data_IF_338375173853
#
_entry.id   IF_338375173853
#
_cell.length_a   1.000
_cell.length_b   1.000
_cell.length_c   1.000
_cell.angle_alpha   90.00
_cell.angle_beta   90.00
_cell.angle_gamma   90.00
#
_symmetry.space_group_name_H-M   'P 1'
#
loop_
_entity.id
_entity.type
_entity.pdbx_description
1 polymer ?
#
# COMPACT_ATOMS: atom_id res chain seq x y z
N UNK A 1 8.89 7.57 7.04
CA UNK A 1 7.76 7.66 6.73
C UNK A 1 6.77 7.09 7.09
N UNK A 2 5.94 8.06 8.25
CA UNK A 2 5.17 6.16 9.29
C UNK A 2 3.93 6.26 7.94
N UNK A 3 3.46 5.27 8.18
CA UNK A 3 2.39 4.72 7.30
C UNK A 3 1.16 4.50 8.42
N UNK A 4 -0.06 4.75 8.56
CA UNK A 4 -0.64 4.10 9.24
C UNK A 4 -1.48 3.28 8.55
N UNK A 5 -2.18 2.43 8.92
CA UNK A 5 -3.22 2.02 8.88
C UNK A 5 -4.58 2.32 8.59
N UNK A 6 -5.13 2.49 8.58
CA UNK A 6 -6.26 2.86 9.22
C UNK A 6 -6.20 4.52 9.96
N UNK A 7 -6.82 4.90 10.29
CA UNK A 7 -6.88 6.18 10.65
C UNK A 7 -7.65 6.52 10.64
N UNK A 8 -8.16 6.40 10.45
CA UNK A 8 -8.90 6.86 10.45
C UNK A 8 -9.15 8.80 10.61
N UNK A 9 -9.08 9.07 11.40
CA UNK A 9 -9.29 9.88 11.62
C UNK A 9 -9.20 10.70 10.48
N UNK A 10 -9.09 10.71 9.89
CA UNK A 10 -8.82 11.59 9.58
C UNK A 10 -10.36 12.01 9.05
N UNK A 11 -10.51 10.64 8.88
CA UNK A 11 -11.47 11.00 8.12
C UNK A 11 -12.57 12.29 8.70
N UNK A 12 -12.63 11.68 9.58
CA UNK A 12 -13.69 12.56 10.08
C UNK A 12 -13.64 13.93 9.95
N UNK A 13 -12.44 14.13 9.31
CA UNK A 13 -12.46 15.49 9.38
C UNK A 13 -13.16 16.11 8.58
N UNK A 14 -13.21 15.76 8.29
CA UNK A 14 -13.46 16.41 7.04
C UNK A 14 -13.48 16.30 6.38
N UNK A 15 -14.74 15.87 5.64
CA UNK A 15 -14.62 16.04 4.49
C UNK A 15 -13.76 16.76 3.77
N UNK A 16 -14.00 17.78 3.86
CA UNK A 16 -13.01 18.19 2.80
C UNK A 16 -11.68 18.25 3.21
N UNK A 17 -11.11 17.97 4.13
CA UNK A 17 -9.89 17.60 4.19
C UNK A 17 -9.24 16.47 3.77
N UNK A 18 -10.60 15.62 3.47
CA UNK A 18 -10.41 14.72 3.03
C UNK A 18 -9.76 14.27 2.17
N UNK A 19 -10.13 15.09 1.06
CA UNK A 19 -9.55 15.50 -0.21
C UNK A 19 -8.47 15.49 -0.27
N UNK A 20 -7.91 16.22 0.61
CA UNK A 20 -6.47 16.36 0.44
C UNK A 20 -5.53 15.19 1.26
N UNK A 21 -6.35 15.25 2.05
CA UNK A 21 -5.28 14.19 2.89
C UNK A 21 -5.44 12.90 2.31
N UNK A 22 -6.27 12.32 2.12
CA UNK A 22 -6.43 10.95 1.56
C UNK A 22 -6.22 10.79 -0.34
N UNK A 23 -5.06 11.42 -0.78
CA UNK A 23 -5.11 11.61 -1.85
C UNK A 23 -3.81 10.34 -2.64
N UNK A 24 -3.00 9.92 -2.00
CA UNK A 24 -2.65 8.84 -2.03
C UNK A 24 -3.03 7.71 -1.46
N UNK A 25 -4.29 7.55 -0.77
CA UNK A 25 -4.69 6.16 0.40
C UNK A 25 -4.65 5.17 -0.75
N UNK A 26 -4.96 3.79 -0.83
CA UNK A 26 -5.10 3.31 -1.45
C UNK A 26 -6.10 1.51 -1.23
N UNK A 27 -6.38 1.57 -1.25
CA UNK A 27 -7.13 -0.51 -0.69
C UNK A 27 -5.66 -1.14 -1.39
N UNK A 28 -5.13 -2.57 -0.56
CA UNK A 28 -4.29 -3.37 -0.95
C UNK A 28 -5.25 -5.02 -1.32
N UNK A 29 -5.81 -4.94 -2.21
CA UNK A 29 -6.35 -6.46 -2.22
C UNK A 29 -5.07 -7.22 -2.38
N UNK A 30 -4.96 -9.15 -1.80
CA UNK A 30 -4.63 -9.67 -2.08
C UNK A 30 -5.02 -10.57 -2.70
N UNK A 31 -5.24 -11.04 -4.00
CA UNK A 31 -5.22 -12.08 -5.12
C UNK A 31 -3.84 -12.91 -5.31
N UNK A 32 -3.17 -12.93 -4.60
CA UNK A 32 -1.78 -14.01 -4.93
C UNK A 32 -1.78 -15.43 -4.73
N UNK A 33 -2.98 -15.43 -4.19
CA UNK A 33 -2.78 -17.54 -4.09
C UNK A 33 -2.37 -17.49 -2.19
N UNK A 34 -1.86 -16.56 -1.52
CA UNK A 34 -1.16 -17.35 -0.53
C UNK A 34 -1.34 -15.66 0.32
N UNK A 35 -0.99 -15.99 1.61
CA UNK A 35 -0.70 -14.44 2.38
C UNK A 35 0.53 -13.88 2.56
N UNK A 36 0.19 -12.39 2.28
CA UNK A 36 0.94 -11.31 2.44
C UNK A 36 1.71 -10.99 4.22
N UNK A 37 2.39 -10.94 4.19
CA UNK A 37 3.09 -11.22 5.93
C UNK A 37 3.43 -9.55 5.85
N UNK A 38 4.36 -9.11 4.72
CA UNK A 38 4.99 -8.13 5.33
C UNK A 38 4.86 -6.54 3.51
N UNK A 39 4.28 -5.23 3.92
CA UNK A 39 4.23 -4.71 2.53
C UNK A 39 5.09 -3.31 2.78
N UNK A 40 5.74 -2.95 2.10
CA UNK A 40 6.89 -1.80 2.17
C UNK A 40 6.59 -0.85 0.74
N UNK A 41 6.50 -0.19 0.89
CA UNK A 41 6.34 1.11 -0.15
C UNK A 41 7.41 2.28 -0.32
N UNK A 42 7.82 2.22 -1.38
CA UNK A 42 8.89 3.62 -1.16
C UNK A 42 8.80 4.26 -2.88
N UNK A 43 9.23 5.03 -2.78
CA UNK A 43 8.72 6.23 -4.04
C UNK A 43 9.71 5.02 -4.76
N UNK A 44 9.73 4.94 -6.54
CA UNK A 44 9.98 4.48 -7.44
C UNK A 44 11.60 4.89 -7.55
N UNK A 45 12.26 6.37 -7.29
CA UNK A 45 13.82 6.92 -7.31
C UNK A 45 13.94 6.53 -6.04
N UNK A 46 13.47 6.10 -4.90
CA UNK A 46 14.30 5.88 -3.47
C UNK A 46 15.13 4.86 -3.85
N UNK A 47 16.30 4.71 -2.92
CA UNK A 47 17.38 3.03 -3.30
C UNK A 47 16.69 1.99 -1.82
N UNK A 48 15.75 3.25 -0.83
CA UNK A 48 15.82 1.96 0.06
C UNK A 48 13.87 1.40 0.54
N UNK A 49 13.97 0.73 0.68
CA UNK A 49 12.50 0.46 1.18
C UNK A 49 11.90 0.84 2.70
N UNK A 50 10.95 1.56 2.17
CA UNK A 50 10.07 2.53 3.91
C UNK A 50 10.08 1.20 4.65
N UNK A 51 9.19 1.66 5.66
CA UNK A 51 8.61 0.55 7.28
C UNK A 51 8.03 -0.37 6.52
N UNK A 52 7.63 -1.19 7.00
CA UNK A 52 6.22 -2.06 6.92
C UNK A 52 5.05 -1.77 7.24
N UNK A 53 4.56 -1.95 6.24
CA UNK A 53 3.28 -1.02 6.44
C UNK A 53 2.17 -1.78 7.14
N UNK A 54 2.46 -3.16 7.32
CA UNK A 54 1.98 -4.01 7.97
C UNK A 54 1.90 -3.67 9.58
N UNK A 55 3.47 -3.25 9.70
CA UNK A 55 3.72 -3.31 11.40
C UNK A 55 3.88 -4.42 12.07
N UNK A 56 4.82 -4.82 12.02
CA UNK A 56 5.34 -6.22 12.99
C UNK A 56 4.57 -6.97 12.66
N UNK A 57 4.48 -7.27 11.65
CA UNK A 57 3.79 -8.70 11.34
C UNK A 57 2.89 -9.28 11.82
N UNK A 58 2.18 -9.00 13.26
CA UNK A 58 1.23 -9.63 14.07
C UNK A 58 0.37 -10.22 13.18
N UNK A 59 0.19 -9.94 11.81
CA UNK A 59 -0.55 -10.95 11.15
C UNK A 59 -0.55 -10.77 9.59
N UNK A 60 -0.71 -11.74 9.18
CA UNK A 60 -0.78 -11.56 7.22
C UNK A 60 -2.29 -11.30 6.66
N UNK A 61 -1.77 -10.45 5.64
CA UNK A 61 -3.58 -10.85 4.66
C UNK A 61 -3.75 -11.58 3.82
N UNK A 62 -4.96 -12.41 4.25
CA UNK A 62 -4.81 -13.25 3.71
C UNK A 62 -5.31 -13.39 2.49
N UNK A 63 -5.79 -14.37 1.42
CA UNK A 63 -6.02 -14.92 0.05
C UNK A 63 -7.54 -14.02 0.11
N UNK A 64 -7.47 -13.10 -0.85
CA UNK A 64 -8.94 -12.49 -1.00
C UNK A 64 -9.70 -11.23 0.05
N UNK A 65 -8.12 -11.10 1.03
CA UNK A 65 -8.70 -10.03 2.13
C UNK A 65 -8.15 -8.67 1.48
N UNK A 66 -8.43 -7.47 2.23
CA UNK A 66 -7.94 -6.38 1.65
C UNK A 66 -7.73 -5.45 2.26
N UNK A 67 -7.09 -4.40 2.78
CA UNK A 67 -6.89 -3.35 3.69
C UNK A 67 -6.07 -2.00 3.07
N UNK A 68 -6.76 -1.00 3.88
CA UNK A 68 -6.90 0.15 3.55
C UNK A 68 -5.34 0.76 3.74
N UNK A 69 -4.92 1.27 2.97
CA UNK A 69 -3.20 1.84 2.94
C UNK A 69 -3.59 3.02 3.26
N UNK A 70 -3.26 3.84 4.12
CA UNK A 70 -3.30 5.45 4.30
C UNK A 70 -2.20 6.05 4.72
N UNK A 71 -1.93 7.23 4.04
CA UNK A 71 -0.78 8.11 4.05
C UNK A 71 -0.82 9.28 5.63
N UNK A 72 0.46 9.43 6.37
CA UNK A 72 0.31 10.50 7.16
C UNK A 72 -0.19 11.49 6.79
N UNK A 73 1.00 12.13 5.35
CA UNK A 73 0.56 12.88 4.31
C UNK A 73 1.13 12.89 3.17
N UNK A 74 0.77 13.82 2.50
CA UNK A 74 1.11 13.41 0.78
C UNK A 74 2.49 13.68 0.41
N UNK A 75 3.05 13.02 -0.40
CA UNK A 75 4.19 13.54 -0.97
C UNK A 75 4.11 14.29 -2.24
N UNK A 76 4.27 15.11 -1.82
CA UNK A 76 4.54 16.10 -3.36
C UNK A 76 5.29 15.76 -3.70
N UNK A 77 5.34 15.20 -5.48
CA UNK A 77 6.14 15.50 -6.37
C UNK A 77 6.67 14.10 -6.44
N UNK A 78 6.07 13.00 -6.09
CA UNK A 78 6.45 11.46 -6.27
C UNK A 78 4.79 11.54 -6.72
N UNK A 79 5.04 10.39 -7.76
CA UNK A 79 3.77 9.94 -8.53
C UNK A 79 3.96 8.76 -8.84
N UNK A 80 5.31 7.97 -9.09
CA UNK A 80 4.91 6.14 -8.92
C UNK A 80 5.21 6.25 -7.80
N UNK A 81 5.32 4.57 -7.52
CA UNK A 81 5.01 4.13 -6.17
C UNK A 81 5.57 2.60 -6.51
N UNK A 82 6.67 1.90 -5.50
CA UNK A 82 7.07 0.60 -5.95
C UNK A 82 6.39 -0.38 -4.60
N UNK A 83 6.19 -1.52 -5.01
CA UNK A 83 5.60 -1.90 -3.59
C UNK A 83 6.32 -3.46 -3.53
N UNK A 84 6.99 -3.73 -2.23
CA UNK A 84 7.87 -5.11 -1.90
C UNK A 84 6.85 -5.71 -1.13
N UNK A 85 5.76 -6.51 -1.58
CA UNK A 85 5.26 -8.04 -0.35
C UNK A 85 6.01 -9.06 -0.04
N UNK A 86 6.11 -9.72 1.20
CA UNK A 86 6.91 -10.70 1.16
C UNK A 86 5.54 -12.04 1.86
N UNK A 87 5.89 -12.56 1.34
CA UNK A 87 4.90 -14.15 1.86
C UNK A 87 5.29 -14.65 3.18
N UNK A 88 4.59 -15.61 3.42
CA UNK A 88 4.86 -16.34 4.74
C UNK A 88 5.40 -17.28 4.46
N UNK A 89 6.16 -17.40 3.44
CA UNK A 89 7.62 -18.46 3.52
C UNK A 89 8.24 -17.12 3.23
N UNK A 90 8.51 -16.29 2.94
CA UNK A 90 10.04 -15.47 3.07
C UNK A 90 10.37 -14.89 1.48
N UNK A 91 9.22 -15.12 0.53
CA UNK A 91 9.41 -15.22 -0.75
C UNK A 91 9.42 -13.38 -1.03
N UNK A 92 9.75 -12.70 -1.66
CA UNK A 92 9.40 -11.15 -1.98
C UNK A 92 9.18 -10.99 -3.57
N UNK A 93 7.98 -10.02 -3.66
CA UNK A 93 7.95 -10.03 -4.44
C UNK A 93 7.82 -8.30 -5.07
N UNK A 94 8.78 -7.58 -6.14
CA UNK A 94 8.29 -6.34 -6.22
C UNK A 94 7.23 -5.69 -7.34
N UNK A 95 6.10 -4.82 -7.39
CA UNK A 95 5.35 -4.63 -8.18
C UNK A 95 5.92 -2.81 -8.43
N UNK A 96 6.00 -2.31 -9.88
CA UNK A 96 6.61 -1.04 -9.79
C UNK A 96 5.21 -0.55 -10.36
N UNK A 97 5.71 1.06 -10.16
CA UNK A 97 5.21 2.42 -10.75
C UNK A 97 3.44 2.39 -11.08
N UNK A 98 2.92 2.24 -9.64
CA UNK A 98 1.88 2.68 -9.34
C UNK A 98 1.90 4.20 -8.96
N UNK A 99 0.61 4.47 -10.31
CA UNK A 99 0.43 6.39 -9.64
C UNK A 99 -0.76 6.46 -8.91
N UNK A 100 0.14 6.79 -7.42
CA UNK A 100 -1.19 6.84 -6.44
C UNK A 100 -1.91 8.13 -6.41
N UNK A 101 -1.58 8.82 -7.34
CA UNK A 101 -2.59 10.30 -7.68
C UNK A 101 -3.97 9.86 -8.17
N UNK A 102 -3.78 8.53 -9.23
CA UNK A 102 -5.02 8.43 -9.72
C UNK A 102 -4.97 7.05 -10.08
N UNK A 103 -4.54 6.07 -8.76
CA UNK A 103 -5.24 4.64 -8.53
C UNK A 103 -6.06 4.76 -7.14
N UNK A 104 -6.89 4.15 -6.89
CA UNK A 104 -7.35 3.74 -5.72
C UNK A 104 -7.58 2.18 -5.00
N UNK A 105 -7.18 1.36 -5.86
CA UNK A 105 -7.22 -0.40 -5.19
C UNK A 105 -6.42 -0.36 -5.89
N UNK A 106 -5.38 -1.45 -5.48
CA UNK A 106 -4.67 -2.48 -5.86
C UNK A 106 -4.54 -3.72 -5.75
N UNK A 107 -5.19 -4.58 -6.81
CA UNK A 107 -4.64 -5.79 -6.67
C UNK A 107 -3.87 -6.41 -6.66
N UNK A 108 -3.01 -7.22 -5.90
CA UNK A 108 -1.83 -8.15 -6.73
C UNK A 108 -2.13 -9.35 -6.70
N UNK A 109 -1.67 -9.92 -7.95
CA UNK A 109 -2.15 -11.25 -8.58
C UNK A 109 -0.62 -12.17 -8.50
N UNK A 110 -0.76 -13.26 -8.70
CA UNK A 110 0.62 -14.52 -8.95
C UNK A 110 1.19 -13.22 -10.56
N UNK A 111 2.88 -14.10 -10.28
CA UNK A 111 3.77 -13.67 -11.20
C UNK A 111 3.81 -12.26 -11.26
N UNK A 112 3.86 -11.66 -10.66
CA UNK A 112 4.08 -10.06 -10.46
C UNK A 112 2.77 -9.15 -11.40
N UNK A 113 2.13 -10.06 -11.81
CA UNK A 113 0.85 -8.94 -12.02
C UNK A 113 0.45 -8.15 -11.05
N UNK A 114 -0.77 -7.04 -11.63
CA UNK A 114 -1.24 -6.17 -10.54
C UNK A 114 -2.27 -5.89 -11.23
N UNK A 115 -3.72 -5.66 -10.76
CA UNK A 115 -4.52 -4.92 -11.39
C UNK A 115 -4.95 -3.45 -10.52
N UNK A 116 -5.15 -2.44 -10.98
CA UNK A 116 -5.70 -1.32 -10.52
C UNK A 116 -6.35 -0.54 -11.10
N UNK A 117 -6.92 0.20 -10.42
CA UNK A 117 -8.28 1.28 -10.82
C UNK A 117 -8.65 2.19 -10.10
#
# INVERSE_FOLDING_TARGET
MRKTLVLTLALLLGAFSAAQAGQQDFTLINDTGGCICDVYISPDNARDWQEDLLENDKYCISQGESIKITFDRSFRGVKLWDLLVVDQNGRQTVYEDFDLTKISNIKLRRNKIAEYW
#
